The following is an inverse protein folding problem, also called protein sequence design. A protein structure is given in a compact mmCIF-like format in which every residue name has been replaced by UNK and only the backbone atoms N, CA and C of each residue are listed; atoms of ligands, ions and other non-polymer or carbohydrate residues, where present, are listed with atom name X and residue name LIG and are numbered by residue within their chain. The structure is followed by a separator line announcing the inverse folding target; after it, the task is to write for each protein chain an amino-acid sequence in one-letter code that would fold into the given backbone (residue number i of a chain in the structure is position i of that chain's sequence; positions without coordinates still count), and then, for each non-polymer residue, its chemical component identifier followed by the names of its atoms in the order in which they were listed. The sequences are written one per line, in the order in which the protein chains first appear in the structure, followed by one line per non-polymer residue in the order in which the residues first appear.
data_IF_226490133267
#
_entry.id   IF_226490133267
#
_cell.length_a   1.000
_cell.length_b   1.000
_cell.length_c   1.000
_cell.angle_alpha   90.00
_cell.angle_beta   90.00
_cell.angle_gamma   90.00
#
_symmetry.space_group_name_H-M   'P 1'
#
loop_
_entity.id
_entity.type
_entity.pdbx_description
1 polymer ?
#
# COMPACT_ATOMS: atom_id res chain seq x y z
N UNK A 1 25.77 -15.58 9.86
CA UNK A 1 25.12 -14.31 10.62
C UNK A 1 24.34 -15.41 11.50
N UNK A 2 23.04 -14.73 12.25
CA UNK A 2 22.51 -14.95 13.36
C UNK A 2 21.37 -13.99 12.89
N UNK A 3 19.48 -14.51 12.34
CA UNK A 3 19.05 -13.63 12.06
C UNK A 3 17.76 -14.07 12.76
N UNK A 4 17.08 -12.99 13.42
CA UNK A 4 15.64 -13.20 14.06
C UNK A 4 14.67 -12.41 13.51
N UNK A 5 13.41 -13.28 13.44
CA UNK A 5 11.95 -12.71 13.53
C UNK A 5 11.13 -12.50 14.39
N UNK A 6 11.03 -11.71 14.62
CA UNK A 6 9.97 -11.80 16.01
C UNK A 6 8.83 -11.31 15.61
N UNK A 7 7.57 -11.86 16.58
CA UNK A 7 6.07 -11.41 16.06
C UNK A 7 6.11 -10.53 15.63
N UNK A 8 5.05 -10.26 15.12
CA UNK A 8 4.57 -8.00 14.69
C UNK A 8 3.22 -8.31 16.10
N UNK A 9 3.45 -6.88 16.75
CA UNK A 9 3.01 -6.45 17.93
C UNK A 9 1.71 -5.18 17.52
N UNK A 10 2.11 -4.60 16.32
CA UNK A 10 1.19 -3.71 16.42
C UNK A 10 -0.13 -4.24 15.93
N UNK A 11 -1.51 -3.25 16.37
CA UNK A 11 -2.95 -4.23 16.15
C UNK A 11 -3.29 -3.95 14.99
N UNK A 12 -3.61 -4.91 14.45
CA UNK A 12 -4.53 -5.50 13.59
C UNK A 12 -3.35 -5.77 12.11
N UNK A 13 -1.94 -5.91 12.74
CA UNK A 13 -0.78 -6.51 11.64
C UNK A 13 -1.35 -8.20 11.72
N UNK A 14 -0.80 -8.37 10.77
CA UNK A 14 -1.15 -10.35 10.48
C UNK A 14 0.16 -10.33 10.16
N UNK A 15 0.81 -9.49 9.10
CA UNK A 15 2.00 -10.20 8.58
C UNK A 15 3.05 -10.57 9.57
N UNK A 16 4.53 -11.34 8.89
CA UNK A 16 5.23 -11.83 9.25
C UNK A 16 6.44 -11.21 8.50
N UNK A 17 7.83 -11.08 8.95
CA UNK A 17 8.76 -10.34 8.09
C UNK A 17 9.47 -11.75 7.03
N UNK A 18 9.43 -12.51 7.34
CA UNK A 18 10.23 -13.78 6.86
C UNK A 18 8.93 -15.28 6.26
N UNK A 19 8.96 -15.76 5.12
CA UNK A 19 7.93 -17.05 4.98
C UNK A 19 9.43 -17.99 4.98
N UNK A 20 8.36 -19.33 5.34
CA UNK A 20 9.13 -20.48 5.52
C UNK A 20 10.03 -20.59 3.79
N UNK A 21 9.63 -20.55 2.38
CA UNK A 21 10.21 -19.95 1.76
C UNK A 21 11.95 -18.85 1.74
N UNK A 22 11.48 -17.99 2.47
CA UNK A 22 12.54 -17.00 2.62
C UNK A 22 13.16 -17.83 3.13
N UNK A 23 12.95 -18.24 4.70
CA UNK A 23 14.22 -18.69 5.61
C UNK A 23 14.74 -19.74 4.78
N UNK A 24 14.08 -20.69 4.03
CA UNK A 24 14.68 -21.74 4.11
C UNK A 24 16.23 -21.29 2.51
N UNK A 25 15.94 -20.14 1.71
CA UNK A 25 16.93 -19.36 1.50
C UNK A 25 17.95 -18.85 2.25
N UNK A 26 17.57 -18.22 3.47
CA UNK A 26 18.70 -17.74 4.21
C UNK A 26 19.26 -18.90 4.92
N UNK A 27 18.85 -19.98 5.39
CA UNK A 27 19.75 -21.02 5.99
C UNK A 27 20.41 -21.85 4.73
N UNK A 28 20.30 -21.76 3.23
CA UNK A 28 20.86 -22.33 2.50
C UNK A 28 22.11 -21.26 2.46
N UNK A 29 21.82 -20.31 2.26
CA UNK A 29 22.98 -19.09 2.25
C UNK A 29 24.26 -19.01 3.57
N UNK A 30 23.80 -20.52 4.54
CA UNK A 30 24.66 -20.17 5.68
C UNK A 30 24.73 -19.26 7.22
N UNK A 31 23.10 -19.22 6.76
CA UNK A 31 22.45 -18.12 7.92
C UNK A 31 21.84 -18.69 9.43
N UNK A 32 21.84 -18.94 10.14
CA UNK A 32 21.06 -19.56 11.25
C UNK A 32 19.66 -18.33 11.34
N UNK A 33 18.49 -18.88 11.46
CA UNK A 33 17.01 -17.73 11.77
C UNK A 33 16.77 -18.64 12.81
N UNK A 34 16.68 -17.60 13.56
CA UNK A 34 15.68 -18.09 14.97
C UNK A 34 14.17 -16.91 14.34
N UNK A 35 12.89 -17.40 14.46
CA UNK A 35 11.79 -16.83 14.41
C UNK A 35 11.58 -17.17 16.61
N UNK A 36 10.18 -15.56 16.56
CA UNK A 36 9.71 -15.92 17.79
C UNK A 36 8.30 -16.55 17.48
N UNK A 37 8.51 -18.07 18.61
CA UNK A 37 7.16 -18.18 18.82
C UNK A 37 5.77 -17.85 18.15
N UNK A 38 5.07 -18.41 17.20
CA UNK A 38 4.04 -18.06 16.78
C UNK A 38 3.54 -16.51 15.95
N UNK A 39 4.93 -16.38 15.29
CA UNK A 39 4.94 -15.14 14.68
C UNK A 39 4.72 -15.48 13.30
N UNK A 40 4.14 -16.29 12.96
CA UNK A 40 3.52 -16.15 11.47
C UNK A 40 2.01 -16.47 11.75
N UNK A 41 1.38 -17.28 12.94
CA UNK A 41 0.22 -17.52 13.20
C UNK A 41 -0.93 -16.81 12.32
N UNK A 42 -0.32 -15.54 12.65
CA UNK A 42 -1.66 -14.50 11.66
C UNK A 42 -1.53 -14.52 10.24
N UNK A 43 -0.36 -14.75 9.61
CA UNK A 43 -0.09 -14.88 8.40
C UNK A 43 -0.80 -16.23 8.36
N UNK A 44 -1.25 -17.15 8.44
CA UNK A 44 -1.88 -18.69 8.46
C UNK A 44 -0.63 -20.02 8.44
N UNK A 45 0.87 -19.30 8.90
CA UNK A 45 1.95 -20.39 8.56
C UNK A 45 2.13 -20.81 10.22
N UNK A 46 1.99 -22.23 10.42
CA UNK A 46 2.43 -22.12 12.10
C UNK A 46 4.09 -22.46 12.20
N UNK A 47 4.24 -22.65 13.11
CA UNK A 47 6.01 -22.58 14.21
C UNK A 47 6.54 -24.11 13.18
N UNK A 48 5.79 -25.11 13.17
CA UNK A 48 6.24 -26.39 12.39
C UNK A 48 6.69 -26.06 11.01
N UNK A 49 5.88 -25.15 9.97
CA UNK A 49 6.04 -24.82 8.69
C UNK A 49 7.86 -24.19 8.57
N UNK A 50 8.14 -23.80 9.56
CA UNK A 50 9.71 -22.56 9.83
C UNK A 50 10.66 -23.89 10.17
N UNK A 51 10.33 -24.46 11.16
CA UNK A 51 10.81 -26.25 12.03
C UNK A 51 11.13 -26.79 10.57
N UNK A 52 10.55 -27.35 9.61
CA UNK A 52 10.89 -27.96 8.74
C UNK A 52 11.99 -27.59 7.58
N UNK A 53 12.06 -26.09 7.59
CA UNK A 53 12.78 -25.93 6.79
C UNK A 53 14.32 -25.14 7.66
N UNK A 54 14.53 -25.95 8.63
CA UNK A 54 15.21 -25.87 9.70
C UNK A 54 15.47 -24.12 10.39
N UNK A 55 14.28 -23.58 10.81
CA UNK A 55 14.59 -22.56 11.93
C UNK A 55 14.58 -22.76 12.95
N UNK A 56 15.39 -22.41 13.76
CA UNK A 56 14.54 -22.55 15.56
C UNK A 56 13.41 -21.55 16.29
N UNK A 57 12.56 -22.16 16.74
CA UNK A 57 11.55 -21.85 17.00
C UNK A 57 12.06 -21.13 18.47
N UNK A 58 11.67 -19.65 19.54
CA UNK A 58 12.14 -19.45 20.15
C UNK A 58 11.66 -18.34 20.69
N UNK A 59 11.82 -17.61 22.36
CA UNK A 59 10.84 -16.58 22.72
C UNK A 59 11.13 -15.32 21.78
N UNK A 60 10.52 -14.05 22.03
CA UNK A 60 11.48 -12.60 21.83
C UNK A 60 12.44 -12.51 22.13
N UNK A 61 12.67 -12.81 22.79
CA UNK A 61 14.39 -12.43 23.59
C UNK A 61 15.35 -12.92 22.74
N UNK A 62 14.77 -14.30 22.70
CA UNK A 62 15.59 -14.89 21.19
C UNK A 62 16.33 -14.52 20.10
N UNK A 63 14.66 -13.99 19.62
CA UNK A 63 14.61 -13.17 17.83
C UNK A 63 15.51 -11.80 18.03
N UNK A 64 14.97 -10.75 19.01
CA UNK A 64 15.61 -9.82 19.32
C UNK A 64 17.04 -10.09 19.91
N UNK A 65 17.53 -11.11 20.16
CA UNK A 65 19.05 -11.34 20.34
C UNK A 65 20.04 -11.14 19.44
N UNK A 66 19.09 -11.49 17.85
CA UNK A 66 19.92 -11.99 16.80
C UNK A 66 20.90 -10.67 16.39
N UNK A 67 21.96 -10.98 15.47
CA UNK A 67 22.61 -9.82 14.71
C UNK A 67 21.92 -9.24 13.61
N UNK A 68 21.03 -9.69 13.18
CA UNK A 68 20.05 -8.99 11.72
C UNK A 68 18.40 -9.59 12.43
N UNK A 69 17.81 -8.45 12.74
CA UNK A 69 16.73 -8.50 13.13
C UNK A 69 15.65 -7.66 11.97
N UNK A 70 14.86 -9.21 11.41
CA UNK A 70 13.66 -8.32 10.39
C UNK A 70 12.19 -8.37 10.96
N UNK A 71 11.46 -7.43 10.35
CA UNK A 71 10.25 -6.70 11.26
C UNK A 71 9.56 -6.01 10.13
N UNK A 72 7.91 -6.37 10.03
CA UNK A 72 7.67 -5.58 9.29
C UNK A 72 7.36 -4.10 9.89
N UNK A 73 7.24 -3.78 10.74
CA UNK A 73 6.67 -2.76 10.85
C UNK A 73 8.24 -1.84 12.10
N UNK A 74 8.10 -0.86 12.30
CA UNK A 74 9.25 -0.04 12.98
C UNK A 74 9.07 -0.67 14.47
N UNK A 75 10.27 -1.06 15.59
CA UNK A 75 9.42 -1.36 17.02
C UNK A 75 8.91 -0.09 17.69
N UNK A 76 8.66 -0.97 18.85
CA UNK A 76 8.21 0.08 20.19
C UNK A 76 9.45 0.04 21.34
N UNK A 77 9.31 0.85 21.78
CA UNK A 77 10.04 0.62 23.36
C UNK A 77 10.92 -0.57 23.94
N UNK A 78 9.88 -1.29 23.97
CA UNK A 78 10.03 -2.35 24.69
C UNK A 78 10.59 -3.59 24.01
N UNK A 79 10.07 -3.68 22.87
CA UNK A 79 11.07 -4.16 21.52
C UNK A 79 12.84 -4.21 21.40
N UNK A 80 12.90 -2.38 21.25
CA UNK A 80 14.29 -1.55 21.19
C UNK A 80 14.39 -2.06 22.64
N UNK A 81 14.75 -2.29 23.59
CA UNK A 81 14.90 -2.68 24.78
C UNK A 81 15.34 -4.08 24.83
N UNK A 82 15.39 -5.09 24.01
CA UNK A 82 15.17 -6.65 23.90
C UNK A 82 16.62 -6.35 22.34
N UNK A 83 17.02 -5.43 21.47
CA UNK A 83 17.61 -5.41 20.68
C UNK A 83 19.28 -5.35 21.50
N UNK A 84 20.30 -5.71 20.79
CA UNK A 84 21.74 -5.72 21.31
C UNK A 84 21.98 -4.21 20.73
N UNK A 85 22.57 -3.59 21.21
CA UNK A 85 23.36 -2.73 20.67
C UNK A 85 24.71 -3.32 19.21
N UNK A 86 24.88 -2.25 18.33
CA UNK A 86 25.78 -3.12 17.12
C UNK A 86 24.85 -3.90 15.90
N UNK A 87 23.27 -4.63 16.65
CA UNK A 87 22.80 -5.22 15.76
C UNK A 87 22.10 -4.33 14.24
N UNK A 88 21.34 -5.00 13.78
CA UNK A 88 20.76 -4.43 12.67
C UNK A 88 19.73 -4.55 12.29
N UNK A 89 18.58 -3.75 11.97
CA UNK A 89 17.02 -3.97 11.85
C UNK A 89 17.01 -3.57 10.35
N UNK A 90 16.24 -3.90 9.83
CA UNK A 90 15.34 -4.23 8.72
C UNK A 90 13.88 -4.48 8.17
N UNK A 91 13.18 -3.36 7.66
CA UNK A 91 12.15 -3.50 7.75
C UNK A 91 11.20 -2.21 7.32
N UNK A 92 10.01 -1.82 7.48
CA UNK A 92 9.10 -0.81 7.41
C UNK A 92 9.41 0.10 8.65
N UNK A 93 9.95 1.33 8.47
CA UNK A 93 10.55 1.62 9.84
C UNK A 93 9.95 3.45 9.93
N UNK A 94 9.17 3.80 8.96
CA UNK A 94 8.93 4.96 9.09
C UNK A 94 9.94 5.88 8.97
N UNK A 95 10.90 6.19 7.70
CA UNK A 95 12.06 7.12 8.16
C UNK A 95 11.72 8.60 8.14
N UNK A 96 10.70 8.75 8.44
CA UNK A 96 10.52 9.99 8.42
C UNK A 96 9.90 10.63 10.05
N UNK A 97 9.37 9.37 10.53
CA UNK A 97 9.45 9.38 12.54
C UNK A 97 11.34 9.93 13.26
N UNK A 98 11.31 11.02 13.42
CA UNK A 98 12.55 11.91 13.50
C UNK A 98 12.83 11.11 14.96
N UNK A 99 11.54 11.14 16.06
CA UNK A 99 11.47 10.25 17.64
C UNK A 99 12.19 9.05 16.85
N UNK A 100 11.30 8.29 16.13
CA UNK A 100 11.89 6.48 16.22
C UNK A 100 13.29 6.66 15.92
N UNK A 101 13.27 7.30 14.84
CA UNK A 101 15.38 7.27 14.12
C UNK A 101 16.07 7.60 15.34
N UNK A 102 15.52 8.62 16.31
CA UNK A 102 16.40 8.91 17.43
C UNK A 102 16.54 7.63 18.49
N UNK A 103 15.68 7.36 18.48
CA UNK A 103 15.52 6.03 19.48
C UNK A 103 16.71 4.99 19.30
N UNK A 104 16.37 5.02 17.77
CA UNK A 104 16.82 3.90 17.71
C UNK A 104 18.50 4.00 17.28
N UNK A 105 18.97 5.26 16.91
CA UNK A 105 20.45 5.69 17.00
C UNK A 105 20.84 5.61 18.23
N UNK A 106 20.43 6.04 19.62
CA UNK A 106 20.24 6.01 21.35
C UNK A 106 20.81 4.73 21.41
N UNK A 107 20.39 3.24 21.17
CA UNK A 107 20.31 2.26 20.72
C UNK A 107 21.48 1.33 20.55
N UNK A 108 21.67 2.48 19.28
CA UNK A 108 22.64 1.67 18.57
C UNK A 108 22.67 0.97 17.60
N UNK A 109 21.87 1.06 17.03
CA UNK A 109 20.98 0.09 15.76
C UNK A 109 21.35 0.22 14.45
N UNK A 110 22.16 -0.37 13.95
CA UNK A 110 21.97 0.00 12.10
C UNK A 110 20.53 0.04 12.24
N UNK A 111 19.78 0.69 10.96
CA UNK A 111 18.41 0.49 10.78
C UNK A 111 18.58 0.95 9.12
N UNK A 112 17.68 0.00 8.38
CA UNK A 112 17.22 0.00 6.71
C UNK A 112 15.73 0.19 7.12
N UNK A 113 15.52 1.23 6.74
CA UNK A 113 13.71 1.55 6.16
C UNK A 113 13.60 1.15 4.56
N UNK A 114 13.37 0.02 4.25
CA UNK A 114 12.74 -0.70 2.91
C UNK A 114 12.14 0.27 2.32
N UNK A 115 11.00 1.44 3.13
CA UNK A 115 10.08 2.35 1.90
C UNK A 115 11.08 3.17 1.45
N UNK A 116 12.45 3.60 2.00
CA UNK A 116 13.35 4.71 1.76
C UNK A 116 14.28 4.07 0.38
N UNK A 117 14.19 2.81 0.22
CA UNK A 117 15.27 2.66 -1.19
C UNK A 117 14.81 3.05 -2.34
N UNK A 118 15.63 3.52 -2.62
CA UNK A 118 15.29 4.27 -3.98
C UNK A 118 14.48 3.60 -5.27
N UNK A 119 14.49 4.53 -5.87
CA UNK A 119 13.01 4.00 -6.92
C UNK A 119 13.93 3.91 -8.38
N UNK A 120 14.77 3.67 -8.38
CA UNK A 120 15.70 2.71 -9.70
C UNK A 120 15.56 1.88 -10.32
N UNK A 121 15.41 1.31 -11.55
CA UNK A 121 15.42 0.17 -12.22
C UNK A 121 16.18 -1.38 -10.89
N UNK A 122 17.47 -1.13 -10.76
CA UNK A 122 18.17 -1.64 -9.95
C UNK A 122 17.78 -2.55 -8.53
N UNK A 123 16.58 -1.43 -7.90
CA UNK A 123 16.29 -1.59 -6.71
C UNK A 123 14.75 -2.07 -6.76
N UNK A 124 14.50 -2.69 -7.71
CA UNK A 124 12.71 -3.06 -8.24
C UNK A 124 12.74 -4.04 -7.05
N UNK A 125 13.70 -4.69 -7.04
CA UNK A 125 13.38 -5.75 -6.04
C UNK A 125 13.21 -5.93 -4.41
N UNK A 126 13.43 -4.60 -4.30
CA UNK A 126 13.77 -4.21 -2.93
C UNK A 126 12.16 -2.90 -2.66
N UNK A 127 11.82 -3.15 -4.02
CA UNK A 127 10.31 -1.69 -3.28
C UNK A 127 9.21 -2.57 -2.75
N UNK A 128 9.33 -2.45 -1.85
CA UNK A 128 8.10 -3.11 -0.94
C UNK A 128 6.93 -2.01 -0.70
N UNK A 129 7.05 -0.76 -0.93
CA UNK A 129 5.61 0.20 -1.26
C UNK A 129 4.95 -0.83 -1.99
N UNK A 130 5.70 -0.51 -3.33
CA UNK A 130 4.86 -0.65 -4.90
C UNK A 130 4.26 -3.06 -4.50
N UNK A 131 4.79 -3.45 -3.42
CA UNK A 131 4.20 -4.89 -3.35
C UNK A 131 3.30 -4.53 -2.55
N UNK A 132 3.23 -3.66 -1.65
CA UNK A 132 2.33 -3.71 -0.49
C UNK A 132 0.72 -2.80 -1.12
N UNK A 133 1.67 -1.62 -2.05
CA UNK A 133 0.34 -0.67 -2.55
C UNK A 133 -0.56 -1.90 -3.62
N UNK A 134 0.07 -2.83 -4.31
CA UNK A 134 -0.52 -3.77 -5.31
C UNK A 134 -1.78 -4.27 -4.33
N UNK A 135 -1.54 -5.17 -3.40
CA UNK A 135 -1.85 -5.95 -2.41
C UNK A 135 -3.63 -4.72 -1.85
N UNK A 136 -2.72 -3.52 -1.75
CA UNK A 136 -3.88 -2.53 -0.90
C UNK A 136 -5.02 -2.12 -2.04
N UNK A 137 -4.59 -1.85 -3.39
CA UNK A 137 -5.85 -1.80 -4.26
C UNK A 137 -6.29 -2.86 -4.78
N UNK A 138 -5.99 -3.85 -4.62
CA UNK A 138 -6.72 -5.45 -4.99
C UNK A 138 -7.93 -5.59 -3.72
N UNK A 139 -7.61 -5.44 -2.34
CA UNK A 139 -8.29 -5.30 -1.44
C UNK A 139 -9.58 -3.92 -1.40
N UNK A 140 -8.86 -3.01 -1.76
CA UNK A 140 -9.67 -2.10 -1.26
C UNK A 140 -11.01 -2.45 -2.64
N UNK A 141 -10.51 -3.08 -3.69
CA UNK A 141 -12.12 -3.29 -4.44
C UNK A 141 -13.22 -4.10 -4.25
N UNK A 142 -12.58 -5.29 -3.39
CA UNK A 142 -13.32 -6.13 -2.34
C UNK A 142 -13.91 -6.05 -1.50
N UNK A 143 -13.32 -4.70 -0.71
CA UNK A 143 -13.98 -4.04 0.37
C UNK A 143 -15.10 -3.31 0.07
N UNK A 144 -14.77 -2.54 -1.28
CA UNK A 144 -15.78 -1.41 -1.61
C UNK A 144 -17.14 -2.81 -2.20
N UNK A 145 -16.59 -3.46 -3.12
CA UNK A 145 -17.64 -5.08 -3.28
C UNK A 145 -18.63 -5.45 -2.50
N UNK A 146 -17.63 -5.79 -1.04
CA UNK A 146 -18.41 -6.50 0.45
C UNK A 146 -19.70 -5.55 0.71
N UNK A 147 -19.53 -4.21 0.40
CA UNK A 147 -20.43 -2.89 1.35
C UNK A 147 -21.32 -2.57 0.16
N UNK A 148 -20.74 -2.50 -1.12
CA UNK A 148 -21.74 -2.67 -2.14
C UNK A 148 -22.81 -3.39 -2.15
N UNK A 149 -24.19 -2.72 -1.64
CA UNK A 149 -25.51 -3.50 -1.24
C UNK A 149 -25.97 -4.15 -3.32
N UNK A 150 -25.61 -4.09 -4.37
CA UNK A 150 -25.72 -4.43 -5.68
C UNK A 150 -24.32 -4.71 -6.20
N UNK A 151 -24.66 -5.70 -7.55
CA UNK A 151 -23.95 -6.36 -7.99
C UNK A 151 -22.53 -6.07 -8.79
N UNK A 152 -21.37 -5.87 -8.86
CA UNK A 152 -20.34 -5.59 -9.71
C UNK A 152 -20.59 -5.01 -10.98
N UNK A 153 -21.15 -6.42 -11.90
CA UNK A 153 -21.45 -6.92 -13.51
C UNK A 153 -22.62 -6.14 -13.50
N UNK A 154 -22.85 -5.66 -14.82
CA UNK A 154 -24.21 -5.84 -15.59
C UNK A 154 -24.67 -7.28 -15.25
N UNK A 155 -25.96 -7.50 -15.41
CA UNK A 155 -26.67 -8.71 -15.50
C UNK A 155 -28.03 -8.31 -15.71
N UNK A 156 -28.11 -9.18 -16.85
CA UNK A 156 -29.52 -9.80 -17.65
C UNK A 156 -30.52 -10.75 -17.54
N UNK A 157 -31.08 -10.23 -16.81
CA UNK A 157 -32.27 -11.54 -16.48
C UNK A 157 -33.65 -11.76 -17.30
N UNK A 158 -34.68 -12.39 -17.04
CA UNK A 158 -36.43 -12.55 -18.08
C UNK A 158 -36.71 -11.27 -17.31
N UNK A 159 -36.45 -11.17 -16.00
CA UNK A 159 -36.84 -9.91 -14.86
C UNK A 159 -36.46 -8.60 -15.07
N UNK A 160 -35.60 -8.49 -15.66
CA UNK A 160 -34.36 -7.17 -16.60
C UNK A 160 -33.15 -7.08 -16.38
N UNK A 161 -32.70 -5.88 -16.49
CA UNK A 161 -31.52 -5.62 -16.07
C UNK A 161 -30.91 -4.71 -15.34
N UNK A 162 -30.01 -5.21 -14.85
CA UNK A 162 -29.16 -4.35 -13.29
C UNK A 162 -28.02 -4.09 -14.39
N UNK A 163 -27.85 -2.67 -14.17
CA UNK A 163 -26.43 -2.20 -14.52
C UNK A 163 -25.30 -2.17 -13.82
N UNK A 164 -24.30 -2.61 -14.75
CA UNK A 164 -23.01 -2.15 -13.94
C UNK A 164 -22.80 -1.26 -12.56
N UNK A 165 -21.97 -1.94 -11.86
CA UNK A 165 -21.25 -0.74 -10.74
C UNK A 165 -20.22 0.32 -11.41
N UNK A 166 -20.49 1.57 -11.21
CA UNK A 166 -19.83 2.91 -11.30
C UNK A 166 -18.87 2.74 -10.39
N UNK A 167 -17.23 2.86 -10.68
CA UNK A 167 -16.10 2.84 -9.57
C UNK A 167 -15.70 4.27 -10.20
N UNK A 168 -15.01 4.99 -9.33
CA UNK A 168 -14.17 5.94 -9.24
C UNK A 168 -12.86 5.59 -8.88
N UNK A 169 -11.97 5.97 -9.58
CA UNK A 169 -10.88 5.83 -8.93
C UNK A 169 -9.88 6.96 -8.80
N UNK A 170 -9.24 7.51 -7.59
CA UNK A 170 -8.65 8.52 -7.45
C UNK A 170 -6.80 7.99 -6.96
N UNK A 171 -6.55 8.85 -7.89
CA UNK A 171 -5.06 8.48 -7.90
C UNK A 171 -4.37 7.21 -8.78
N UNK A 172 -3.65 7.15 -9.46
CA UNK A 172 -3.51 6.19 -10.45
C UNK A 172 -1.83 5.55 -10.10
N UNK A 173 -1.46 5.55 -9.36
CA UNK A 173 -0.51 4.89 -8.62
C UNK A 173 -0.24 3.29 -8.83
N UNK A 174 0.72 2.72 -8.36
CA UNK A 174 0.45 1.14 -8.45
C UNK A 174 -0.71 0.75 -7.77
N UNK A 175 -1.31 0.88 -6.57
CA UNK A 175 -2.68 0.36 -5.90
C UNK A 175 -3.52 0.86 -6.76
N UNK A 176 -4.04 2.40 -7.38
CA UNK A 176 -5.13 2.70 -8.29
C UNK A 176 -4.75 1.98 -9.48
N UNK A 177 -3.82 1.37 -10.39
CA UNK A 177 -3.93 0.79 -11.40
C UNK A 177 -4.41 -0.69 -11.06
N UNK A 178 -4.02 -1.35 -9.89
CA UNK A 178 -4.83 -2.76 -9.84
C UNK A 178 -5.93 -2.35 -9.33
N UNK A 179 -6.44 -1.40 -8.51
CA UNK A 179 -8.18 -1.28 -8.22
C UNK A 179 -8.39 -1.15 -9.47
N UNK A 180 -7.99 -0.22 -10.46
CA UNK A 180 -8.55 -0.62 -11.95
C UNK A 180 -8.55 -1.80 -12.59
N UNK A 181 -8.05 -2.11 -12.46
CA UNK A 181 -7.51 -3.77 -13.12
C UNK A 181 -8.46 -5.10 -12.77
N UNK A 182 -8.85 -5.22 -11.14
CA UNK A 182 -9.79 -5.71 -10.13
C UNK A 182 -11.20 -5.14 -10.54
N UNK A 183 -11.65 -3.84 -10.23
CA UNK A 183 -12.75 -3.68 -10.95
C UNK A 183 -13.15 -3.92 -12.29
N UNK A 184 -12.35 -3.42 -13.01
CA UNK A 184 -12.52 -4.20 -14.53
C UNK A 184 -12.80 -5.49 -14.50
N UNK A 185 -12.48 -6.61 -13.84
CA UNK A 185 -12.27 -8.01 -13.58
C UNK A 185 -13.79 -8.29 -12.88
N UNK A 186 -14.16 -7.49 -12.38
CA UNK A 186 -15.47 -7.32 -10.98
C UNK A 186 -16.88 -7.21 -12.10
N UNK A 187 -16.60 -6.36 -13.76
CA UNK A 187 -17.61 -5.75 -14.43
C UNK A 187 -17.54 -5.02 -14.09
N UNK A 188 -17.62 -4.37 -13.62
CA UNK A 188 -17.57 -2.50 -12.98
C UNK A 188 -16.67 -1.85 -14.57
N UNK A 189 -17.82 -0.56 -14.36
CA UNK A 189 -17.35 0.43 -15.28
C UNK A 189 -16.48 1.50 -14.32
N UNK A 190 -15.21 1.64 -15.17
CA UNK A 190 -14.31 2.56 -14.11
C UNK A 190 -13.71 3.13 -14.83
N UNK A 191 -13.85 4.76 -14.03
CA UNK A 191 -13.02 5.84 -14.34
C UNK A 191 -11.74 6.21 -13.29
N UNK A 192 -11.25 6.96 -13.55
CA UNK A 192 -9.94 7.34 -12.85
C UNK A 192 -9.48 8.86 -13.03
N UNK A 193 -9.30 9.15 -11.93
CA UNK A 193 -8.39 10.25 -12.28
C UNK A 193 -6.99 10.26 -11.47
N UNK A 194 -6.16 11.35 -12.34
CA UNK A 194 -4.77 11.71 -11.63
C UNK A 194 -4.31 12.98 -12.14
N UNK A 195 -3.25 13.54 -11.22
CA UNK A 195 -2.99 14.78 -11.24
C UNK A 195 -1.52 14.71 -12.21
N UNK A 196 -1.34 13.50 -13.16
CA UNK A 196 -0.23 13.03 -13.72
C UNK A 196 -0.66 12.32 -15.29
N UNK A 197 -0.40 13.08 -16.24
CA UNK A 197 -0.93 13.05 -17.41
C UNK A 197 -0.22 11.20 -18.38
N UNK A 198 1.32 11.33 -18.20
CA UNK A 198 1.95 10.21 -18.14
C UNK A 198 1.26 8.92 -17.75
N UNK A 199 -0.05 8.80 -16.61
CA UNK A 199 -0.62 7.74 -16.74
C UNK A 199 -1.70 7.67 -17.20
N UNK A 200 -2.58 8.42 -17.92
CA UNK A 200 -3.56 7.84 -18.75
C UNK A 200 -2.97 7.32 -19.70
N UNK A 201 -2.48 6.76 -20.83
CA UNK A 201 -2.78 5.97 -21.26
C UNK A 201 -2.35 4.31 -20.60
N UNK A 202 -1.77 4.38 -19.55
CA UNK A 202 -1.88 3.14 -18.35
C UNK A 202 -3.53 2.57 -17.80
N UNK A 203 -4.23 3.65 -17.54
CA UNK A 203 -5.79 3.87 -17.10
C UNK A 203 -6.11 3.28 -18.15
N UNK A 204 -6.42 3.82 -19.50
CA UNK A 204 -7.04 3.13 -20.95
C UNK A 204 -6.53 1.86 -21.63
N UNK A 205 -5.45 1.06 -21.13
CA UNK A 205 -4.99 0.33 -21.47
C UNK A 205 -5.32 -0.97 -20.67
N UNK A 206 -5.93 -0.11 -19.06
CA UNK A 206 -6.57 -1.78 -18.43
C UNK A 206 -8.41 -1.38 -18.87
N UNK A 207 -8.55 -0.75 -19.57
CA UNK A 207 -10.16 -0.44 -19.66
C UNK A 207 -11.26 0.30 -19.12
N UNK A 208 -10.25 1.28 -18.45
CA UNK A 208 -11.09 2.34 -17.61
C UNK A 208 -10.88 3.68 -18.36
N UNK A 209 -12.04 4.56 -18.12
CA UNK A 209 -11.57 5.72 -18.49
C UNK A 209 -11.01 7.10 -17.84
N UNK A 210 -10.08 8.02 -18.46
CA UNK A 210 -9.43 8.53 -17.57
C UNK A 210 -10.24 10.15 -17.28
N UNK A 211 -10.62 10.52 -16.22
CA UNK A 211 -10.87 11.86 -16.30
C UNK A 211 -9.96 12.75 -16.48
N UNK A 212 -10.19 13.81 -17.85
CA UNK A 212 -9.32 14.35 -17.87
C UNK A 212 -9.58 15.65 -17.64
N UNK A 213 -8.62 16.81 -17.38
CA UNK A 213 -8.68 17.64 -16.83
C UNK A 213 -7.60 18.69 -17.38
N UNK A 214 -7.87 19.59 -18.73
CA UNK A 214 -7.32 20.37 -19.53
C UNK A 214 -6.22 21.17 -18.92
N UNK A 215 -4.70 20.97 -19.34
CA UNK A 215 -3.55 21.71 -18.78
C UNK A 215 -3.56 23.21 -19.78
N UNK A 216 -4.41 24.32 -19.00
CA UNK A 216 -4.03 25.35 -19.99
C UNK A 216 -3.01 26.25 -19.40
N UNK A 217 -2.00 26.22 -18.86
CA UNK A 217 -1.10 27.09 -18.89
C UNK A 217 0.54 25.98 -18.96
N UNK A 218 1.61 26.79 -19.32
CA UNK A 218 2.79 26.24 -19.58
C UNK A 218 3.30 26.12 -17.89
N UNK A 219 2.56 26.48 -16.87
CA UNK A 219 2.65 26.24 -15.52
C UNK A 219 2.55 25.23 -15.31
N UNK A 220 1.24 25.17 -15.98
CA UNK A 220 0.44 23.14 -15.65
C UNK A 220 0.89 22.02 -16.08
N UNK A 221 1.46 22.52 -17.37
CA UNK A 221 2.23 21.48 -18.25
C UNK A 221 3.93 21.02 -17.19
N UNK A 222 4.12 22.05 -16.92
CA UNK A 222 5.76 21.64 -16.32
C UNK A 222 5.48 21.23 -14.91
N UNK A 223 4.35 21.01 -14.07
CA UNK A 223 3.95 20.55 -12.95
C UNK A 223 3.58 19.35 -13.29
N UNK A 224 2.90 18.87 -14.30
CA UNK A 224 2.44 17.73 -14.65
C UNK A 224 3.32 16.20 -14.86
N UNK A 225 4.79 17.36 -15.49
CA UNK A 225 5.60 16.09 -15.82
C UNK A 225 6.66 16.05 -14.58
N UNK A 226 5.93 16.37 -13.51
CA UNK A 226 6.70 15.38 -11.92
C UNK A 226 7.44 15.31 -12.10
N UNK A 227 8.52 14.73 -10.67
CA UNK A 227 9.77 14.18 -10.63
C UNK A 227 9.75 13.06 -9.94
N UNK A 228 10.60 11.94 -10.10
CA UNK A 228 10.87 10.56 -9.35
C UNK A 228 9.14 9.97 -9.62
N UNK A 229 8.34 9.83 -10.58
CA UNK A 229 6.88 9.52 -10.44
C UNK A 229 6.19 9.93 -9.54
N UNK A 230 6.37 11.46 -8.98
CA UNK A 230 5.41 11.55 -8.21
C UNK A 230 4.85 13.26 -8.92
N UNK A 231 3.57 13.62 -9.11
CA UNK A 231 3.60 14.81 -9.89
C UNK A 231 4.04 16.05 -8.60
N UNK A 232 4.62 17.46 -8.99
CA UNK A 232 4.60 18.51 -8.46
C UNK A 232 3.29 19.41 -8.09
N UNK A 233 3.31 19.57 -6.60
CA UNK A 233 1.91 20.41 -6.25
C UNK A 233 1.29 21.19 -7.41
N UNK A 234 0.01 20.94 -8.15
CA UNK A 234 -0.05 21.89 -9.39
C UNK A 234 -0.53 23.06 -8.73
N UNK A 235 -1.09 24.10 -9.50
CA UNK A 235 -1.74 25.62 -9.67
C UNK A 235 -3.06 25.20 -9.22
N UNK A 236 -2.98 26.30 -8.30
CA UNK A 236 -4.92 26.41 -7.43
C UNK A 236 -5.96 26.22 -8.24
N UNK A 237 -5.59 27.35 -9.73
CA UNK A 237 -6.52 26.88 -10.87
C UNK A 237 -6.70 25.61 -11.66
N UNK A 238 -5.91 24.79 -11.49
CA UNK A 238 -5.82 23.37 -11.94
C UNK A 238 -6.78 22.63 -11.08
N UNK A 239 -6.19 22.53 -9.77
CA UNK A 239 -6.89 22.14 -8.91
C UNK A 239 -8.45 22.40 -8.61
N UNK A 240 -8.53 23.46 -8.99
CA UNK A 240 -10.19 23.75 -8.62
C UNK A 240 -11.07 23.05 -9.72
N UNK A 241 -10.40 23.38 -11.19
CA UNK A 241 -10.76 22.24 -12.17
C UNK A 241 -11.15 20.67 -12.07
N UNK A 242 -9.74 20.50 -11.13
CA UNK A 242 -9.99 18.98 -10.79
C UNK A 242 -10.77 18.66 -9.82
N UNK A 243 -10.97 19.34 -8.80
CA UNK A 243 -11.66 19.10 -7.64
C UNK A 243 -13.26 19.06 -8.39
N UNK A 244 -13.88 19.97 -9.12
CA UNK A 244 -15.28 19.85 -10.07
C UNK A 244 -15.48 18.91 -10.78
N UNK A 245 -14.95 18.63 -11.97
CA UNK A 245 -14.42 17.09 -12.49
C UNK A 245 -14.53 15.96 -11.73
N UNK A 246 -14.07 15.91 -10.18
CA UNK A 246 -13.62 14.83 -9.67
C UNK A 246 -15.57 14.70 -8.90
N UNK A 247 -15.68 15.56 -7.73
CA UNK A 247 -17.10 15.92 -7.62
C UNK A 247 -18.01 15.40 -8.62
N UNK A 248 -18.47 16.16 -10.16
CA UNK A 248 -19.12 15.77 -11.11
C UNK A 248 -19.19 13.71 -11.46
N UNK A 249 -17.87 13.72 -11.42
CA UNK A 249 -17.90 11.67 -11.08
C UNK A 249 -18.48 11.24 -10.06
N UNK A 250 -18.00 11.79 -8.64
CA UNK A 250 -18.21 11.00 -7.34
C UNK A 250 -20.16 10.98 -7.60
N UNK A 251 -20.62 12.12 -8.13
CA UNK A 251 -21.86 11.81 -7.56
C UNK A 251 -22.81 11.02 -8.59
N UNK A 252 -21.73 10.40 -9.79
CA UNK A 252 -22.05 9.04 -10.55
C UNK A 252 -21.78 8.17 -9.84
N UNK A 253 -20.76 8.32 -9.80
CA UNK A 253 -20.09 7.01 -8.81
C UNK A 253 -20.85 5.91 -8.00
N UNK A 254 -21.22 4.86 -7.55
CA UNK A 254 -21.61 3.34 -7.01
C UNK A 254 -20.35 3.76 -5.73
N UNK A 255 -18.77 3.26 -5.99
CA UNK A 255 -17.64 2.96 -5.19
C UNK A 255 -17.17 4.22 -5.93
N UNK A 256 -16.68 4.51 -4.66
CA UNK A 256 -15.28 5.85 -4.79
C UNK A 256 -13.93 5.33 -4.03
N UNK A 257 -12.74 5.04 -4.73
CA UNK A 257 -11.74 4.39 -4.24
C UNK A 257 -10.66 5.67 -4.17
N UNK A 258 -9.56 6.11 -3.16
CA UNK A 258 -8.83 6.94 -2.76
C UNK A 258 -7.47 6.16 -2.56
N UNK A 259 -6.61 6.51 -3.32
CA UNK A 259 -4.99 5.83 -3.36
C UNK A 259 -3.85 6.76 -3.59
N UNK A 260 -4.52 7.75 -3.10
CA UNK A 260 -3.52 9.33 -3.16
C UNK A 260 -2.14 9.01 -2.13
N UNK A 261 -1.70 8.29 -1.74
CA UNK A 261 -0.45 8.45 -0.34
C UNK A 261 0.65 9.08 -1.48
N UNK A 262 1.23 10.15 -0.40
CA UNK A 262 2.52 10.76 -0.50
C UNK A 262 3.31 10.58 0.38
N UNK A 263 4.24 9.50 0.65
CA UNK A 263 5.64 9.33 1.49
C UNK A 263 5.81 10.56 2.57
N UNK A 264 5.65 10.89 3.67
CA UNK A 264 6.21 11.79 4.85
C UNK A 264 5.32 13.07 4.68
N UNK A 265 4.29 12.98 4.01
CA UNK A 265 3.34 14.15 3.67
C UNK A 265 2.09 13.87 4.23
N UNK A 266 1.05 14.43 4.33
CA UNK A 266 -0.39 14.40 4.70
C UNK A 266 -1.05 13.90 3.30
N UNK A 267 -1.79 13.57 3.18
CA UNK A 267 -2.67 13.34 2.25
C UNK A 267 -3.30 13.70 1.45
N UNK A 268 -3.60 14.66 0.41
CA UNK A 268 -4.90 15.86 -0.57
C UNK A 268 -5.90 15.29 0.31
N UNK A 269 -7.12 16.11 0.50
CA UNK A 269 -8.46 15.83 0.70
C UNK A 269 -8.51 15.88 -0.77
N UNK A 270 -8.90 14.52 -1.51
CA UNK A 270 -9.85 14.76 -2.84
C UNK A 270 -11.11 14.69 -3.12
N UNK A 271 -11.82 14.00 -1.66
CA UNK A 271 -13.35 14.60 -1.68
C UNK A 271 -13.72 15.29 -0.75
N UNK A 272 -14.33 16.51 -0.97
CA UNK A 272 -14.99 17.42 0.02
C UNK A 272 -16.05 16.63 0.50
N UNK A 273 -16.98 17.14 2.21
CA UNK A 273 -17.81 17.03 2.69
C UNK A 273 -19.09 17.03 1.44
N UNK A 274 -19.22 18.52 1.11
CA UNK A 274 -20.26 18.80 0.39
C UNK A 274 -19.95 17.49 -1.22
N UNK A 275 -19.14 17.12 -1.26
CA UNK A 275 -19.29 16.29 -2.02
C UNK A 275 -19.94 14.43 -1.88
N UNK A 276 -19.54 14.21 -0.49
CA UNK A 276 -19.96 13.25 0.08
C UNK A 276 -21.31 13.04 0.23
N UNK A 277 -21.55 14.58 0.65
CA UNK A 277 -22.94 14.75 1.13
C UNK A 277 -24.37 14.48 0.04
N UNK A 278 -23.72 14.87 -1.24
CA UNK A 278 -24.34 14.49 -2.77
C UNK A 278 -24.30 13.54 -3.28
N UNK A 279 -23.34 12.48 -2.59
CA UNK A 279 -23.04 10.93 -3.19
C UNK A 279 -24.49 10.52 -3.45
N UNK A 280 -24.68 9.15 -4.07
CA UNK A 280 -25.93 8.73 -4.16
C UNK A 280 -25.85 7.93 -2.79
N UNK A 281 -27.10 7.72 -2.08
CA UNK A 281 -27.52 7.40 -0.47
C UNK A 281 -26.90 4.96 -1.47
N UNK A 282 -26.38 4.52 -0.33
CA UNK A 282 -25.82 3.18 -0.41
C UNK A 282 -24.60 3.28 -1.39
N UNK A 283 -23.90 4.35 -1.49
CA UNK A 283 -22.21 4.36 -2.38
C UNK A 283 -21.28 4.11 -1.10
N UNK A 284 -19.75 3.24 -1.53
CA UNK A 284 -19.64 3.22 -0.93
C UNK A 284 -18.05 3.99 -0.99
N UNK A 285 -17.13 4.32 -0.46
CA UNK A 285 -15.82 5.27 0.48
C UNK A 285 -14.82 4.35 1.05
N UNK A 286 -14.04 3.71 0.05
CA UNK A 286 -12.74 3.24 0.35
C UNK A 286 -11.52 3.58 0.26
#
# INVERSE_FOLDING_TARGET
MHIGVPLETHSGETRVAATPETVKKLIGQGHRVTLQSGAGLLSSVPDSAYEAVGATIGDAAAAFAAELVLKVNAPDEAELAQMQSGSVLLGMLNPFDNDCIARMAARGITAFALEAAPRTSRAQSLDVLSSQANIAGYKAVLVGAHHYPRFMPMLMTAAGTVKAARVLILGAGVAGLQAIATAKRLGAVVEASDVRPAVKEQIESLGAKFVDVPLETDEERECAEGVGGYARPMPASWMARQAQAVHERALQSDIVITTALIPGRKAPTLLQEATVEQMKPGSVIV
#
